data_IF_136918756976
#
_entry.id   IF_136918756976
#
_cell.length_a   1.000
_cell.length_b   1.000
_cell.length_c   1.000
_cell.angle_alpha   90.00
_cell.angle_beta   90.00
_cell.angle_gamma   90.00
#
_symmetry.space_group_name_H-M   'P 1'
#
loop_
_entity.id
_entity.type
_entity.pdbx_description
1 polymer ?
#
# COMPACT_ATOMS: atom_id res chain seq x y z
N UNK A 1 5.75 8.07 -11.76
CA UNK A 1 4.51 7.16 -12.15
C UNK A 1 3.44 8.87 -12.01
N UNK A 2 2.88 8.86 -13.00
CA UNK A 2 1.63 9.94 -12.98
C UNK A 2 0.56 9.20 -11.93
N UNK A 3 0.28 10.39 -11.15
CA UNK A 3 -0.70 9.93 -10.07
C UNK A 3 -2.21 10.00 -10.86
N UNK A 4 -2.76 9.00 -11.17
CA UNK A 4 -4.27 8.89 -11.72
C UNK A 4 -5.23 9.89 -11.11
N UNK A 5 -6.16 10.39 -12.17
CA UNK A 5 -6.53 11.67 -10.90
C UNK A 5 -8.02 10.88 -10.62
N UNK A 6 -9.02 11.36 -9.59
CA UNK A 6 -9.66 10.47 -8.84
C UNK A 6 -10.87 10.11 -9.87
N UNK A 7 -11.13 10.50 -10.55
CA UNK A 7 -12.46 9.78 -11.23
C UNK A 7 -11.57 8.81 -12.39
N UNK A 8 -10.61 9.08 -12.82
CA UNK A 8 -9.81 7.58 -13.14
C UNK A 8 -10.35 6.25 -12.28
N UNK A 9 -9.28 6.66 -11.02
CA UNK A 9 -9.74 5.85 -10.11
C UNK A 9 -10.65 4.70 -9.81
N UNK A 10 -11.84 6.15 -9.82
CA UNK A 10 -13.86 4.93 -9.42
C UNK A 10 -13.81 4.55 -10.52
N UNK A 11 -13.50 5.09 -11.74
CA UNK A 11 -13.67 4.14 -13.28
C UNK A 11 -12.85 3.04 -13.07
N UNK A 12 -11.94 2.70 -13.08
CA UNK A 12 -10.83 1.77 -13.06
C UNK A 12 -11.70 0.35 -11.68
N UNK A 13 -12.11 1.52 -10.72
CA UNK A 13 -12.78 0.19 -9.31
C UNK A 13 -14.03 -0.14 -9.76
N UNK A 14 -14.80 0.78 -10.64
CA UNK A 14 -16.18 0.22 -11.10
C UNK A 14 -16.27 -0.61 -12.17
N UNK A 15 -15.35 -0.77 -12.80
CA UNK A 15 -14.67 -1.39 -14.06
C UNK A 15 -14.05 -3.12 -13.47
N UNK A 16 -14.09 -3.33 -12.12
CA UNK A 16 -13.18 -4.42 -12.08
C UNK A 16 -14.56 -4.90 -11.39
N UNK A 17 -14.98 -3.88 -10.62
CA UNK A 17 -16.41 -4.65 -9.96
C UNK A 17 -17.26 -5.22 -10.87
N UNK A 18 -17.57 -4.82 -11.91
CA UNK A 18 -18.28 -5.14 -12.97
C UNK A 18 -17.62 -6.66 -13.53
N UNK A 19 -16.58 -6.40 -13.59
CA UNK A 19 -15.41 -7.80 -14.39
C UNK A 19 -15.77 -9.15 -13.18
N UNK A 20 -15.22 -8.68 -12.57
CA UNK A 20 -14.75 -9.56 -11.08
C UNK A 20 -15.95 -9.94 -9.77
N UNK A 21 -16.67 -8.90 -9.67
CA UNK A 21 -17.93 -8.78 -8.69
C UNK A 21 -17.22 -8.33 -7.30
N UNK A 22 -18.36 -7.34 -6.52
CA UNK A 22 -17.56 -6.99 -5.62
C UNK A 22 -17.28 -7.96 -4.04
N UNK A 23 -17.46 -9.57 -4.18
CA UNK A 23 -16.89 -9.94 -3.54
C UNK A 23 -15.21 -10.33 -3.21
N UNK A 24 -15.10 -10.35 -5.18
CA UNK A 24 -13.52 -10.58 -5.39
C UNK A 24 -12.41 -9.05 -4.96
N UNK A 25 -13.42 -8.07 -5.64
CA UNK A 25 -12.85 -7.08 -5.10
C UNK A 25 -12.37 -6.85 -3.28
N UNK A 26 -13.27 -6.93 -2.67
CA UNK A 26 -13.19 -7.31 -1.55
C UNK A 26 -11.93 -8.06 -0.77
N UNK A 27 -11.89 -9.04 -1.34
CA UNK A 27 -10.82 -10.14 -1.57
C UNK A 27 -9.21 -9.32 -2.00
N UNK A 28 -9.09 -8.70 -3.17
CA UNK A 28 -8.15 -7.97 -3.44
C UNK A 28 -7.82 -6.96 -2.42
N UNK A 29 -8.76 -6.50 -1.83
CA UNK A 29 -8.38 -5.40 -1.21
C UNK A 29 -7.71 -5.53 0.29
N UNK A 30 -8.09 -6.55 0.54
CA UNK A 30 -7.73 -7.60 1.79
C UNK A 30 -6.37 -8.72 1.47
N UNK A 31 -5.59 -8.77 0.46
CA UNK A 31 -4.74 -9.25 0.25
C UNK A 31 -3.49 -8.15 -0.35
N UNK A 32 -4.09 -6.91 -0.65
CA UNK A 32 -3.28 -5.80 -0.60
C UNK A 32 -2.87 -5.33 0.67
N UNK A 33 -4.16 -5.61 1.44
CA UNK A 33 -3.51 -4.55 2.84
C UNK A 33 -3.07 -5.80 3.88
N UNK A 34 -2.45 -7.10 3.72
CA UNK A 34 -2.07 -8.14 4.40
C UNK A 34 -0.62 -8.05 3.34
N UNK A 35 -0.40 -7.48 2.87
CA UNK A 35 1.09 -7.39 1.68
C UNK A 35 1.06 -8.91 1.26
N UNK A 36 0.13 -9.49 0.88
CA UNK A 36 0.30 -10.82 -0.13
C UNK A 36 1.05 -10.33 -1.36
N UNK A 37 1.88 -11.45 -1.39
CA UNK A 37 2.52 -11.76 -2.86
C UNK A 37 1.65 -10.96 -4.15
N UNK A 38 2.14 -10.23 -4.64
CA UNK A 38 1.49 -10.12 -6.23
C UNK A 38 1.61 -11.25 -6.95
N UNK A 39 2.39 -12.18 -6.86
CA UNK A 39 2.47 -13.03 -7.91
C UNK A 39 1.33 -13.91 -7.46
N UNK A 40 0.80 -14.39 -6.00
CA UNK A 40 -0.08 -15.08 -5.30
C UNK A 40 -1.27 -15.02 -5.79
N UNK A 41 -1.65 -13.26 -5.80
CA UNK A 41 -3.12 -12.70 -6.08
C UNK A 41 -2.92 -12.75 -7.53
N UNK A 42 -1.71 -12.51 -8.31
CA UNK A 42 -1.68 -12.82 -9.91
C UNK A 42 -2.70 -14.09 -10.13
N UNK A 43 -2.30 -15.23 -9.28
CA UNK A 43 -2.42 -16.94 -9.93
C UNK A 43 -4.16 -17.00 -9.52
N UNK A 44 -4.61 -16.57 -7.95
CA UNK A 44 -5.73 -16.27 -7.89
C UNK A 44 -6.58 -15.45 -8.51
N UNK A 45 -6.30 -14.13 -9.53
CA UNK A 45 -6.89 -13.83 -10.08
C UNK A 45 -6.98 -14.23 -11.57
N UNK A 46 -6.23 -14.95 -11.82
CA UNK A 46 -5.75 -15.34 -13.58
C UNK A 46 -5.30 -14.34 -14.06
N UNK A 47 -4.33 -13.26 -13.34
CA UNK A 47 -3.88 -12.37 -14.51
C UNK A 47 -2.23 -12.11 -14.42
N UNK A 48 -1.29 -11.11 -14.64
CA UNK A 48 -0.16 -10.87 -14.33
C UNK A 48 0.16 -10.30 -13.03
N UNK A 49 1.50 -10.46 -12.39
CA UNK A 49 1.61 -9.67 -11.60
C UNK A 49 1.68 -7.91 -11.55
N UNK A 50 1.86 -7.67 -13.14
CA UNK A 50 2.23 -6.44 -13.94
C UNK A 50 0.58 -5.45 -13.37
N UNK A 51 -0.43 -6.52 -13.70
CA UNK A 51 -1.81 -6.34 -13.43
C UNK A 51 -2.08 -5.58 -11.81
N UNK A 52 -2.03 -6.98 -11.34
CA UNK A 52 -2.23 -6.62 -9.74
C UNK A 52 -1.28 -5.41 -9.19
N UNK A 53 -0.23 -4.95 -10.20
CA UNK A 53 1.14 -4.13 -9.50
C UNK A 53 -0.02 -2.73 -10.02
N UNK A 54 -0.50 -2.75 -11.59
CA UNK A 54 -2.05 -1.33 -11.46
C UNK A 54 -2.80 -1.19 -10.87
N UNK A 55 -2.96 -1.77 -9.80
CA UNK A 55 -4.30 -2.25 -9.25
C UNK A 55 -3.98 -1.34 -7.82
N UNK A 56 -2.73 -1.95 -7.17
CA UNK A 56 -2.26 -1.27 -5.86
C UNK A 56 -1.79 0.27 -5.92
N UNK A 57 -1.32 0.49 -7.28
CA UNK A 57 -1.19 1.97 -7.38
C UNK A 57 -2.49 2.79 -7.86
N UNK A 58 -3.56 2.12 -8.62
CA UNK A 58 -4.68 2.60 -8.76
C UNK A 58 -5.53 2.96 -7.49
N UNK A 59 -5.96 1.72 -6.62
CA UNK A 59 -6.80 2.07 -5.61
C UNK A 59 -6.25 2.39 -4.32
N UNK A 60 -4.64 2.17 -3.83
CA UNK A 60 -3.75 2.53 -2.94
C UNK A 60 -2.87 3.05 -3.08
N UNK A 61 -2.19 3.60 -1.98
CA UNK A 61 -0.40 4.20 -2.26
C UNK A 61 0.28 3.23 -0.76
N UNK A 62 0.90 3.02 -0.95
CA UNK A 62 2.18 2.83 0.18
C UNK A 62 2.71 3.87 1.05
N UNK A 63 2.86 3.59 2.16
CA UNK A 63 3.39 5.27 2.67
C UNK A 63 4.34 4.28 3.68
N UNK A 64 5.79 4.24 3.40
CA UNK A 64 6.60 4.07 4.02
C UNK A 64 7.07 5.21 5.05
N UNK A 65 6.66 5.11 6.93
CA UNK A 65 7.11 5.73 7.90
C UNK A 65 8.05 5.02 8.71
N UNK A 66 9.21 6.27 8.48
CA UNK A 66 10.17 6.14 9.22
C UNK A 66 10.24 6.87 10.62
N UNK A 67 10.14 5.38 11.46
CA UNK A 67 10.17 5.58 13.20
C UNK A 67 10.81 5.39 13.66
N UNK A 68 11.50 6.29 14.50
CA UNK A 68 13.10 6.47 15.07
C UNK A 68 12.49 5.75 16.65
N UNK A 69 13.67 4.52 16.92
CA UNK A 69 12.86 3.46 18.25
C UNK A 69 13.27 4.91 19.22
N UNK A 70 12.39 4.54 20.13
CA UNK A 70 12.36 5.52 21.49
C UNK A 70 13.93 5.64 22.40
N UNK A 71 14.52 4.56 22.09
CA UNK A 71 15.84 4.55 22.86
C UNK A 71 17.02 5.36 22.47
N UNK A 72 16.57 5.34 20.92
CA UNK A 72 17.91 6.54 20.11
C UNK A 72 17.44 7.72 20.50
N UNK A 73 16.18 8.02 20.46
CA UNK A 73 15.91 9.01 20.61
C UNK A 73 16.70 9.75 22.00
N UNK A 74 16.24 8.85 23.16
CA UNK A 74 16.88 9.27 24.59
C UNK A 74 17.98 9.29 24.67
N UNK A 75 18.89 8.66 24.27
CA UNK A 75 20.54 8.71 23.56
C UNK A 75 20.77 10.41 23.31
N UNK A 76 20.50 11.16 21.99
CA UNK A 76 19.99 12.26 21.97
C UNK A 76 20.20 13.24 22.85
N UNK A 77 18.81 12.53 23.96
CA UNK A 77 18.17 14.07 24.93
C UNK A 77 19.65 13.72 26.00
N UNK A 78 20.20 12.87 26.14
CA UNK A 78 21.14 12.87 27.23
C UNK A 78 22.37 13.68 27.04
N UNK A 79 22.73 13.31 25.65
CA UNK A 79 23.96 14.32 25.44
C UNK A 79 23.89 15.69 25.75
N UNK A 80 22.35 16.18 25.09
CA UNK A 80 21.76 17.52 25.38
C UNK A 80 22.16 18.07 27.16
N UNK A 81 21.52 17.60 27.73
CA UNK A 81 21.85 17.85 29.16
C UNK A 81 23.12 17.94 29.75
N UNK A 82 24.06 16.85 29.38
CA UNK A 82 25.60 16.71 29.37
C UNK A 82 26.07 17.89 29.03
N UNK A 83 25.83 18.73 28.15
CA UNK A 83 26.40 19.79 27.39
C UNK A 83 25.88 21.44 27.53
N UNK A 84 24.91 21.24 28.75
CA UNK A 84 24.20 22.60 28.97
C UNK A 84 23.99 22.69 30.48
N UNK A 85 25.37 22.18 31.66
CA UNK A 85 25.71 21.79 32.73
C UNK A 85 27.18 21.64 32.84
#
# INVERSE_FOLDING_TARGET
>A
MAVSSAKSRERVARNFIRTYGRSRFRRLLQALAANESGQAIADEFGVSRERVRQWKNTFGTVITLYQVHPEIERILRERRVAQTA
#
